data_IF_970994505404
#
_entry.id   IF_970994505404
#
_cell.length_a   1.000
_cell.length_b   1.000
_cell.length_c   1.000
_cell.angle_alpha   90.00
_cell.angle_beta   90.00
_cell.angle_gamma   90.00
#
_symmetry.space_group_name_H-M   'P 1'
#
loop_
_entity.id
_entity.type
_entity.pdbx_description
1 polymer ?
#
# COMPACT_ATOMS: atom_id res chain seq x y z
N UNK A 1 12.91 10.38 24.53
CA UNK A 1 13.23 8.97 24.53
C UNK A 1 13.18 9.44 22.53
N UNK A 2 14.47 8.90 21.88
CA UNK A 2 14.33 8.88 20.51
C UNK A 2 13.36 8.46 19.63
N UNK A 3 12.69 8.87 18.49
CA UNK A 3 11.55 8.00 17.70
C UNK A 3 12.86 6.86 17.29
N UNK A 4 11.83 5.90 16.98
CA UNK A 4 13.02 4.45 16.51
C UNK A 4 12.08 4.81 14.87
N UNK A 5 13.29 4.70 14.44
CA UNK A 5 13.17 4.56 12.43
C UNK A 5 12.46 2.83 12.62
N UNK A 6 11.06 2.91 11.80
CA UNK A 6 10.46 1.95 11.47
C UNK A 6 10.30 1.09 9.98
N UNK A 7 11.07 2.60 8.86
CA UNK A 7 11.00 2.45 7.82
C UNK A 7 11.93 3.55 6.21
N UNK A 8 12.66 2.83 6.03
CA UNK A 8 13.75 4.06 4.78
C UNK A 8 13.65 3.57 3.78
N UNK A 9 13.91 4.44 3.18
CA UNK A 9 14.76 4.27 1.58
C UNK A 9 16.01 5.49 1.41
N UNK A 10 16.69 3.94 1.47
CA UNK A 10 18.38 4.53 1.32
C UNK A 10 18.88 4.44 -0.26
N UNK A 11 18.70 6.44 -1.02
CA UNK A 11 19.09 6.38 -1.98
C UNK A 11 18.64 5.55 -3.37
N UNK A 12 17.24 5.43 -3.14
CA UNK A 12 16.61 4.53 -3.95
C UNK A 12 16.62 5.28 -5.05
N UNK A 13 16.46 4.45 -6.43
CA UNK A 13 16.38 4.71 -7.67
C UNK A 13 15.78 4.05 -8.70
N UNK A 14 14.69 3.98 -9.13
CA UNK A 14 13.79 3.07 -10.36
C UNK A 14 13.88 3.84 -11.58
N UNK A 15 13.83 2.59 -12.54
CA UNK A 15 14.11 3.26 -14.23
C UNK A 15 12.83 2.51 -14.31
N UNK A 16 11.72 3.15 -15.88
CA UNK A 16 10.94 2.55 -16.55
C UNK A 16 11.08 1.93 -17.17
N UNK A 17 10.44 0.44 -17.30
CA UNK A 17 11.00 -0.42 -18.45
C UNK A 17 9.30 -0.53 -19.02
N UNK A 18 9.93 0.32 -20.23
CA UNK A 18 8.51 0.31 -21.36
C UNK A 18 9.25 -0.82 -22.36
N UNK A 19 8.52 -1.65 -21.76
CA UNK A 19 8.71 -3.48 -22.20
C UNK A 19 8.03 -3.27 -24.15
N UNK A 20 7.37 -2.05 -24.57
CA UNK A 20 7.16 -1.97 -26.38
C UNK A 20 8.20 -1.19 -27.00
N UNK A 21 8.84 -0.53 -25.83
CA UNK A 21 10.42 -0.30 -26.55
C UNK A 21 11.25 -1.15 -27.00
N UNK A 22 11.01 -1.76 -28.57
CA UNK A 22 12.04 -2.16 -29.23
C UNK A 22 13.38 -2.26 -29.67
N UNK A 23 13.77 -1.88 -28.76
CA UNK A 23 15.50 -1.33 -28.17
C UNK A 23 16.17 -2.56 -27.83
N UNK A 24 16.08 -3.71 -28.03
CA UNK A 24 17.13 -4.60 -27.53
C UNK A 24 18.34 -4.09 -27.49
N UNK A 25 18.99 -3.14 -28.28
CA UNK A 25 20.20 -2.65 -28.66
C UNK A 25 21.01 -1.69 -27.44
N UNK A 26 20.31 -1.54 -26.48
CA UNK A 26 20.75 -1.15 -25.54
C UNK A 26 21.75 -1.91 -24.59
N UNK A 27 23.46 -1.54 -24.47
CA UNK A 27 23.98 -2.76 -23.97
C UNK A 27 24.32 -1.68 -22.98
N UNK A 28 24.37 -0.66 -22.38
CA UNK A 28 25.16 0.42 -21.63
C UNK A 28 24.42 1.36 -21.09
N UNK A 29 22.73 1.44 -20.15
CA UNK A 29 22.47 2.86 -19.60
C UNK A 29 21.11 2.74 -19.73
N UNK A 30 20.09 3.35 -18.80
CA UNK A 30 19.09 3.92 -19.01
C UNK A 30 19.24 5.29 -19.61
N UNK A 31 18.61 6.19 -19.89
CA UNK A 31 18.37 7.72 -20.65
C UNK A 31 18.33 8.41 -18.95
N UNK A 32 17.93 9.51 -18.82
CA UNK A 32 17.54 10.55 -17.87
C UNK A 32 16.00 10.62 -18.05
N UNK A 33 15.32 10.01 -19.12
CA UNK A 33 14.05 10.14 -19.27
C UNK A 33 13.23 8.84 -18.90
N UNK A 34 14.24 7.85 -18.97
CA UNK A 34 13.85 6.70 -18.00
C UNK A 34 13.60 6.25 -16.56
N UNK A 35 14.29 7.58 -15.93
CA UNK A 35 14.15 7.46 -14.76
C UNK A 35 13.04 7.83 -13.84
N UNK A 36 12.21 7.36 -13.06
CA UNK A 36 10.59 7.64 -12.80
C UNK A 36 11.32 7.62 -10.93
N UNK A 37 12.06 7.67 -10.26
CA UNK A 37 12.57 7.62 -8.80
C UNK A 37 14.51 7.83 -8.97
N UNK A 38 14.57 9.00 -8.82
CA UNK A 38 16.08 9.65 -8.55
C UNK A 38 16.78 10.02 -7.17
N UNK A 39 17.06 8.51 -6.58
CA UNK A 39 18.33 8.88 -5.65
C UNK A 39 17.37 9.03 -4.56
N UNK A 40 15.90 8.86 -3.97
CA UNK A 40 15.23 8.98 -2.89
C UNK A 40 15.35 9.05 -1.90
N UNK A 41 15.88 9.47 -0.77
CA UNK A 41 16.20 9.00 0.34
C UNK A 41 14.76 9.50 1.43
N UNK A 42 14.06 8.53 2.43
CA UNK A 42 13.02 8.94 3.20
C UNK A 42 13.77 8.07 4.43
N UNK A 43 12.76 8.69 5.60
CA UNK A 43 12.68 8.21 7.07
C UNK A 43 11.60 8.40 7.74
N UNK A 44 11.06 7.08 7.93
CA UNK A 44 9.55 7.12 8.44
C UNK A 44 9.95 6.78 9.86
N UNK A 45 9.44 7.43 10.86
CA UNK A 45 9.82 7.17 12.81
C UNK A 45 8.51 6.63 13.07
N UNK A 46 8.51 5.80 14.15
CA UNK A 46 7.62 5.36 14.95
C UNK A 46 6.60 6.26 15.35
N UNK A 47 4.77 6.50 15.14
CA UNK A 47 3.79 7.21 16.03
C UNK A 47 3.91 8.62 14.75
N UNK A 48 4.69 8.41 13.68
CA UNK A 48 4.40 9.51 12.37
C UNK A 48 3.70 9.12 11.71
N UNK A 49 2.89 10.16 10.87
CA UNK A 49 1.81 10.01 10.02
C UNK A 49 2.68 10.99 8.84
N UNK A 50 2.42 10.20 7.90
CA UNK A 50 3.50 11.14 6.16
C UNK A 50 2.60 10.94 5.54
N UNK A 51 2.14 12.12 4.71
CA UNK A 51 1.59 12.19 3.51
C UNK A 51 2.57 12.39 2.31
N UNK A 52 2.52 11.71 1.40
CA UNK A 52 3.10 11.99 0.10
C UNK A 52 2.24 12.20 -1.24
N UNK A 53 2.55 13.90 -1.20
CA UNK A 53 1.69 14.66 -2.30
C UNK A 53 2.28 15.12 -3.69
N UNK A 54 1.43 14.76 -4.62
CA UNK A 54 2.30 15.41 -6.32
C UNK A 54 1.10 15.59 -6.77
N UNK A 55 1.54 15.90 -8.17
CA UNK A 55 0.73 15.74 -9.48
C UNK A 55 0.46 14.35 -10.27
N UNK A 56 -0.49 13.76 -10.68
CA UNK A 56 -1.06 12.76 -11.74
C UNK A 56 0.39 12.59 -12.39
N UNK A 57 0.98 11.27 -12.38
CA UNK A 57 2.24 10.57 -12.97
C UNK A 57 3.59 11.10 -12.10
N UNK A 58 3.66 11.48 -11.20
CA UNK A 58 4.61 12.14 -10.33
C UNK A 58 5.13 10.72 -9.46
N UNK A 59 5.03 9.74 -10.08
CA UNK A 59 5.83 8.37 -9.27
C UNK A 59 5.08 7.70 -7.86
N UNK A 60 4.08 8.76 -7.00
CA UNK A 60 3.79 8.54 -5.65
C UNK A 60 3.27 7.23 -5.52
N UNK A 61 2.67 6.47 -6.62
CA UNK A 61 1.81 5.21 -6.46
C UNK A 61 3.93 3.97 -6.43
N UNK A 62 4.10 4.21 -7.14
CA UNK A 62 5.54 3.60 -7.61
C UNK A 62 5.99 3.77 -5.98
N UNK A 63 6.31 5.26 -5.12
CA UNK A 63 7.30 4.66 -3.60
C UNK A 63 6.35 4.20 -2.88
N UNK A 64 4.90 4.48 -2.90
CA UNK A 64 3.92 3.50 -1.69
C UNK A 64 4.18 1.75 -2.36
N UNK A 65 4.55 1.54 -3.41
CA UNK A 65 4.81 0.27 -3.49
C UNK A 65 6.18 -0.71 -3.38
N UNK A 66 7.36 0.30 -3.65
CA UNK A 66 8.33 0.11 -3.35
C UNK A 66 8.23 0.36 -1.87
N UNK A 67 8.07 1.02 -0.77
CA UNK A 67 7.88 1.21 0.68
C UNK A 67 7.13 -0.19 1.25
N UNK A 68 5.97 -0.86 0.59
CA UNK A 68 5.29 -1.73 0.96
C UNK A 68 6.18 -2.85 0.57
N UNK A 69 6.99 -3.18 -0.83
CA UNK A 69 7.76 -4.39 -1.05
C UNK A 69 7.41 -4.74 -2.56
N UNK A 70 6.02 -4.47 -3.03
CA UNK A 70 5.33 -5.08 -4.48
C UNK A 70 6.36 -4.74 -5.35
N UNK A 71 7.23 -3.52 -5.15
CA UNK A 71 8.16 -3.41 -6.43
C UNK A 71 9.61 -3.06 -5.63
N UNK A 72 10.17 -3.41 -6.35
CA UNK A 72 11.75 -3.90 -6.19
C UNK A 72 12.49 -2.81 -6.77
N UNK A 73 13.59 -1.97 -6.18
CA UNK A 73 14.02 -0.65 -6.54
C UNK A 73 14.88 -1.31 -7.29
N UNK A 74 15.49 -0.70 -8.26
CA UNK A 74 17.16 -0.75 -9.25
C UNK A 74 17.94 -1.19 -8.37
N UNK A 75 17.96 0.49 -8.07
CA UNK A 75 19.71 0.69 -6.48
C UNK A 75 18.41 1.44 -5.76
N UNK A 76 19.70 1.41 -4.45
CA UNK A 76 19.37 1.63 -3.11
C UNK A 76 18.79 0.74 -2.26
N UNK A 77 18.37 0.82 -1.21
CA UNK A 77 17.80 -0.09 -0.21
C UNK A 77 16.96 0.21 0.39
N UNK A 78 15.42 -0.74 0.34
CA UNK A 78 14.55 -0.49 1.30
C UNK A 78 14.90 -1.59 2.63
N UNK A 79 14.30 -0.56 3.96
CA UNK A 79 15.10 -1.37 5.40
C UNK A 79 13.75 -0.65 5.90
N UNK A 80 12.77 -2.04 6.20
CA UNK A 80 11.20 -2.66 6.91
C UNK A 80 11.72 -2.67 8.20
N UNK A 81 11.79 -2.31 9.43
CA UNK A 81 11.70 -2.99 10.65
C UNK A 81 10.32 -3.70 11.32
N UNK A 82 9.12 -3.62 10.89
CA UNK A 82 7.88 -3.74 11.43
C UNK A 82 7.20 -4.43 10.41
N UNK A 83 6.10 -5.08 11.13
CA UNK A 83 4.67 -5.96 10.10
C UNK A 83 4.48 -4.19 9.29
N UNK A 84 4.10 -4.57 8.19
CA UNK A 84 3.13 -3.81 7.10
C UNK A 84 1.93 -4.16 6.44
N UNK A 85 1.01 -2.97 6.60
CA UNK A 85 -0.21 -3.58 5.60
C UNK A 85 -0.38 -2.68 4.91
N UNK A 86 -0.56 -3.08 3.57
CA UNK A 86 -0.23 -1.97 2.31
C UNK A 86 -2.15 -2.62 1.49
N UNK A 87 -2.70 -1.06 1.40
CA UNK A 87 -3.75 -1.52 0.89
C UNK A 87 -4.18 -0.17 -0.36
N UNK A 88 -4.38 -0.66 -1.62
CA UNK A 88 -4.60 -0.05 -2.90
C UNK A 88 -5.61 -0.03 -3.60
N UNK A 89 -5.92 1.41 -3.94
CA UNK A 89 -7.81 1.67 -3.68
C UNK A 89 -7.77 1.18 -5.56
N UNK A 90 -6.82 1.09 -6.54
CA UNK A 90 -7.46 0.79 -7.58
C UNK A 90 -7.21 -1.09 -7.97
N UNK A 91 -6.92 -1.67 -6.53
CA UNK A 91 -7.36 -3.32 -6.20
C UNK A 91 -8.48 -3.42 -6.27
N UNK A 92 -9.61 -2.61 -5.97
CA UNK A 92 -10.75 -2.81 -5.82
C UNK A 92 -11.95 -3.41 -7.42
N UNK A 93 -11.31 -2.30 -8.67
CA UNK A 93 -11.86 -2.46 -9.81
C UNK A 93 -11.65 -3.85 -10.33
N UNK A 94 -10.09 -4.86 -10.06
CA UNK A 94 -9.71 -6.24 -10.33
C UNK A 94 -10.74 -7.45 -9.74
N UNK A 95 -10.99 -6.74 -8.74
CA UNK A 95 -11.87 -7.77 -7.44
C UNK A 95 -13.20 -8.16 -7.44
N UNK A 96 -13.42 -9.55 -8.07
CA UNK A 96 -14.22 -10.08 -8.26
C UNK A 96 -15.31 -10.71 -6.87
N UNK A 97 -14.29 -10.73 -6.06
CA UNK A 97 -15.30 -11.51 -4.98
C UNK A 97 -16.07 -10.94 -4.07
N UNK A 98 -16.86 -10.97 -3.55
CA UNK A 98 -18.26 -10.64 -2.52
C UNK A 98 -17.16 -10.22 -1.05
N UNK A 99 -17.56 -8.93 -0.14
CA UNK A 99 -17.07 -8.54 0.77
C UNK A 99 -16.67 -9.01 1.76
N UNK A 100 -17.66 -10.23 1.68
CA UNK A 100 -17.66 -11.27 2.65
C UNK A 100 -16.24 -12.27 2.18
N UNK A 101 -16.17 -12.49 1.48
CA UNK A 101 -15.30 -13.36 0.70
C UNK A 101 -13.56 -12.45 0.66
N UNK A 102 -13.64 -11.64 0.49
CA UNK A 102 -12.70 -10.51 0.39
C UNK A 102 -12.05 -10.06 1.97
N UNK A 103 -13.12 -10.08 2.57
CA UNK A 103 -12.11 -9.84 4.29
C UNK A 103 -11.83 -11.29 5.01
N UNK A 104 -12.87 -12.40 4.42
CA UNK A 104 -12.45 -13.26 5.28
C UNK A 104 -11.26 -14.20 4.48
N UNK A 105 -10.86 -13.91 3.11
CA UNK A 105 -9.42 -14.29 2.28
C UNK A 105 -7.40 -13.04 3.06
N UNK A 106 -8.47 -12.02 3.51
CA UNK A 106 -7.46 -11.13 3.72
C UNK A 106 -7.37 -11.58 5.29
N UNK A 107 -8.35 -11.36 6.14
CA UNK A 107 -7.98 -11.87 7.27
C UNK A 107 -6.68 -13.20 7.81
N UNK A 108 -6.92 -14.11 6.61
CA UNK A 108 -6.07 -15.43 7.04
C UNK A 108 -4.46 -14.94 6.83
N UNK A 109 -4.09 -14.08 6.21
CA UNK A 109 -3.33 -13.24 6.32
C UNK A 109 -2.50 -12.64 7.42
N UNK A 110 -3.34 -12.88 8.58
CA UNK A 110 -3.13 -11.92 9.91
C UNK A 110 -1.76 -13.19 10.66
N UNK A 111 -1.49 -12.82 11.52
CA UNK A 111 -0.49 -13.19 11.76
C UNK A 111 -0.64 -13.92 13.40
N UNK A 112 -2.74 -13.83 13.58
CA UNK A 112 -3.07 -14.30 14.60
C UNK A 112 -4.38 -15.62 13.90
N UNK A 113 -5.11 -16.20 14.91
CA UNK A 113 -6.19 -17.02 14.65
C UNK A 113 -7.63 -15.64 14.22
N UNK A 114 -8.05 -15.71 13.45
CA UNK A 114 -9.32 -14.49 13.10
C UNK A 114 -10.82 -15.54 13.00
N UNK A 115 -11.91 -15.44 13.83
CA UNK A 115 -12.98 -16.00 13.97
C UNK A 115 -13.80 -15.35 13.00
N UNK A 116 -14.91 -16.06 13.13
CA UNK A 116 -16.23 -15.37 11.67
C UNK A 116 -16.73 -14.51 12.51
N UNK A 117 -16.52 -14.32 13.65
CA UNK A 117 -17.45 -12.74 14.62
C UNK A 117 -16.62 -11.54 13.93
N UNK A 118 -14.90 -11.79 14.06
CA UNK A 118 -14.05 -10.65 13.61
C UNK A 118 -14.09 -10.52 12.37
N UNK A 119 -14.15 -11.58 11.18
CA UNK A 119 -15.14 -10.64 9.79
C UNK A 119 -16.31 -9.97 9.63
N UNK A 120 -17.37 -10.25 10.60
CA UNK A 120 -18.78 -9.21 10.69
C UNK A 120 -18.25 -8.17 11.22
N UNK A 121 -17.49 -7.96 12.20
CA UNK A 121 -17.12 -6.94 13.01
C UNK A 121 -15.88 -6.21 11.91
N UNK A 122 -15.14 -6.90 11.26
CA UNK A 122 -14.41 -5.63 10.27
C UNK A 122 -15.76 -5.27 9.14
N UNK A 123 -16.63 -6.04 9.04
CA UNK A 123 -17.44 -5.78 7.91
C UNK A 123 -18.53 -4.24 8.18
N UNK A 124 -18.90 -4.72 9.70
CA UNK A 124 -19.69 -3.55 9.97
C UNK A 124 -18.52 -1.65 10.95
N UNK A 125 -17.40 -2.39 11.19
CA UNK A 125 -16.76 -0.97 10.89
C UNK A 125 -16.98 -0.14 9.88
N UNK A 126 -16.59 -1.11 8.52
CA UNK A 126 -16.74 -0.31 7.10
C UNK A 126 -17.88 -0.07 6.62
N UNK A 127 -19.06 -0.31 7.74
CA UNK A 127 -20.17 0.13 7.48
C UNK A 127 -21.12 -0.36 6.15
N UNK A 128 -20.59 -1.32 5.64
CA UNK A 128 -20.79 -2.44 4.78
C UNK A 128 -21.64 -3.73 4.61
N UNK A 129 -22.34 -3.48 6.52
CA UNK A 129 -23.56 -5.23 6.79
C UNK A 129 -24.79 -5.22 4.99
N UNK A 130 -24.92 -3.99 4.43
CA UNK A 130 -26.16 -4.20 3.80
C UNK A 130 -25.14 -4.63 2.21
N UNK A 131 -24.39 -5.01 2.19
CA UNK A 131 -23.37 -5.07 0.99
C UNK A 131 -22.43 -6.43 1.15
N UNK A 132 -22.73 -7.30 1.74
CA UNK A 132 -22.21 -8.47 2.36
C UNK A 132 -22.01 -8.95 1.08
N UNK A 133 -22.55 -9.81 0.45
CA UNK A 133 -23.10 -9.88 -0.91
C UNK A 133 -22.60 -9.56 -2.18
N UNK A 134 -22.12 -8.26 -2.07
CA UNK A 134 -22.25 -7.24 -3.28
C UNK A 134 -20.41 -7.44 -3.66
N UNK A 135 -20.41 -7.50 -4.90
CA UNK A 135 -18.95 -7.56 -5.48
C UNK A 135 -18.03 -6.24 -4.91
N UNK A 136 -17.06 -6.77 -4.58
CA UNK A 136 -15.88 -5.73 -4.79
C UNK A 136 -15.76 -4.21 -5.38
N UNK A 137 -15.55 -4.84 -6.61
CA UNK A 137 -15.51 -4.28 -7.64
C UNK A 137 -16.52 -3.21 -7.77
N UNK A 138 -17.99 -3.34 -7.68
CA UNK A 138 -18.97 -2.83 -7.38
C UNK A 138 -19.05 -1.18 -6.09
N UNK A 139 -18.35 -1.64 -5.42
CA UNK A 139 -18.50 -0.66 -3.98
C UNK A 139 -18.03 1.04 -4.46
N UNK A 140 -18.21 1.78 -3.86
CA UNK A 140 -17.69 3.30 -3.90
C UNK A 140 -16.44 3.36 -3.80
N UNK A 141 -15.41 3.88 -4.36
CA UNK A 141 -13.98 4.54 -3.83
C UNK A 141 -14.33 4.88 -2.06
N UNK A 142 -15.30 5.73 -1.85
CA UNK A 142 -15.18 5.91 -0.08
C UNK A 142 -15.64 4.29 0.33
N UNK A 143 -16.47 3.41 0.00
CA UNK A 143 -16.62 2.88 0.45
C UNK A 143 -15.47 1.22 0.77
N UNK A 144 -14.92 1.13 -0.27
CA UNK A 144 -13.53 0.38 -0.30
C UNK A 144 -12.50 0.76 0.12
N UNK A 145 -12.24 2.55 0.44
CA UNK A 145 -11.36 3.01 1.56
C UNK A 145 -12.04 2.65 3.05
N UNK A 146 -12.66 2.60 3.50
CA UNK A 146 -13.38 2.79 4.48
C UNK A 146 -12.98 0.75 4.70
N UNK A 147 -13.61 -0.13 3.92
CA UNK A 147 -12.94 -1.17 3.95
C UNK A 147 -11.87 -1.31 3.89
N UNK A 148 -10.76 -0.95 3.71
CA UNK A 148 -9.15 -1.29 3.80
C UNK A 148 -8.64 -0.55 5.54
N UNK A 149 -9.83 0.55 5.70
CA UNK A 149 -9.21 0.65 6.82
C UNK A 149 -9.59 0.11 8.05
N UNK A 150 -10.96 -0.36 7.62
CA UNK A 150 -11.58 -1.57 8.90
C UNK A 150 -10.64 -2.61 8.77
N UNK A 151 -10.30 -3.38 7.37
CA UNK A 151 -9.23 -4.31 7.73
C UNK A 151 -7.80 -3.96 8.41
N UNK A 152 -7.31 -2.73 7.84
CA UNK A 152 -5.81 -2.57 8.76
C UNK A 152 -5.97 -2.09 9.97
N UNK A 153 -7.16 -1.54 10.46
CA UNK A 153 -7.17 -1.72 12.28
C UNK A 153 -7.16 -2.82 12.60
N UNK A 154 -8.21 -3.96 12.06
CA UNK A 154 -7.95 -5.30 12.11
C UNK A 154 -6.68 -6.27 12.80
N UNK A 155 -5.59 -5.68 11.23
CA UNK A 155 -4.45 -6.55 11.24
C UNK A 155 -3.21 -6.67 12.16
N UNK A 156 -3.31 -5.45 13.30
CA UNK A 156 -2.16 -5.25 14.32
C UNK A 156 -0.90 -4.93 13.37
N UNK A 157 -0.93 -4.65 12.46
CA UNK A 157 0.85 -4.36 11.35
C UNK A 157 1.06 -2.85 12.34
N UNK A 158 2.39 -2.62 12.62
CA UNK A 158 2.45 -1.61 12.74
C UNK A 158 3.01 -0.73 11.67
N UNK A 159 2.73 -1.04 10.80
CA UNK A 159 2.80 -0.13 9.51
C UNK A 159 1.80 -0.07 8.64
N UNK A 160 0.98 1.30 7.98
CA UNK A 160 0.21 1.09 7.60
C UNK A 160 -0.11 2.14 6.33
N UNK A 161 0.39 1.62 4.70
CA UNK A 161 0.62 2.30 4.20
C UNK A 161 -0.88 2.12 2.91
N UNK A 162 -1.41 3.37 2.75
CA UNK A 162 -2.61 3.24 1.62
C UNK A 162 -2.11 4.01 0.37
N UNK A 163 -2.63 3.59 -0.93
CA UNK A 163 -2.85 4.38 -2.07
C UNK A 163 -4.40 4.77 -1.98
N UNK A 164 -4.44 6.32 -2.36
CA UNK A 164 -5.86 6.68 -2.54
C UNK A 164 -5.44 7.37 -3.67
N UNK A 165 -6.65 7.70 -4.26
CA UNK A 165 -7.14 8.36 -5.64
C UNK A 165 -6.82 9.71 -5.92
N UNK A 166 -7.16 10.40 -4.41
CA UNK A 166 -5.96 11.45 -4.29
C UNK A 166 -4.52 11.44 -4.27
N UNK A 167 -4.09 12.72 -4.70
CA UNK A 167 -2.39 12.60 -4.93
C UNK A 167 -1.66 12.70 -3.39
N UNK A 168 -2.46 11.38 -2.72
CA UNK A 168 -1.63 11.67 -1.10
C UNK A 168 -1.55 10.15 -1.06
N UNK A 169 -0.37 9.73 -0.85
CA UNK A 169 0.13 8.56 0.08
C UNK A 169 0.60 8.44 1.71
N UNK A 170 -0.78 8.13 2.58
CA UNK A 170 -0.76 8.03 3.83
C UNK A 170 -0.16 7.31 4.54
N UNK A 171 0.51 7.30 5.00
CA UNK A 171 1.55 6.32 6.36
C UNK A 171 1.17 6.65 7.76
N UNK A 172 0.37 5.59 8.20
CA UNK A 172 0.06 5.69 9.70
C UNK A 172 0.41 4.56 10.56
N UNK A 173 0.76 5.14 11.95
CA UNK A 173 1.64 3.70 12.45
C UNK A 173 0.30 3.81 13.78
N UNK A 174 -0.03 2.47 13.69
CA UNK A 174 -0.99 2.30 14.62
C UNK A 174 -0.05 2.15 16.36
N UNK A 175 0.04 3.23 17.17
CA UNK A 175 0.34 2.74 18.66
C UNK A 175 -0.80 1.90 19.20
N UNK A 176 -0.42 0.86 19.48
CA UNK A 176 -1.07 -0.17 20.60
C UNK A 176 -1.42 0.34 21.74
N UNK A 177 -1.51 0.99 22.27
CA UNK A 177 -2.81 1.24 23.47
C UNK A 177 -2.62 -0.02 24.33
#
# INVERSE_FOLDING_TARGET
MGSSIVLKLLKVTHYYRNHNSKKWYRPLGYDAEDINLNNISLHIYQGEALGIIGEPGSSKTLIGRILSGSVKPDKGKVVRTKNLYFGDIDDRKINNLTVSQYVSELVQLFPYEVTEHKVEQIIQWAHLGDYIEEKVSNLSEKSYAQLLLSIARSSKNDIIIFLFFLPIIAVKFHIAT
#
